data_IF_657683153311
#
_entry.id   IF_657683153311
#
_cell.length_a   1.000
_cell.length_b   1.000
_cell.length_c   1.000
_cell.angle_alpha   90.00
_cell.angle_beta   90.00
_cell.angle_gamma   90.00
#
_symmetry.space_group_name_H-M   'P 1'
#
loop_
_entity.id
_entity.type
_entity.pdbx_description
1 polymer ?
#
# COMPACT_ATOMS: atom_id res chain seq x y z
N UNK A 1 -3.65 10.26 -10.21
CA UNK A 1 -4.25 8.85 -10.87
C UNK A 1 -5.53 9.09 -11.05
N UNK A 2 -6.46 9.63 -9.76
CA UNK A 2 -8.14 10.04 -9.54
C UNK A 2 -8.32 11.10 -10.63
N UNK A 3 -7.76 12.17 -10.79
CA UNK A 3 -8.01 13.44 -11.71
C UNK A 3 -7.87 13.03 -12.78
N UNK A 4 -6.42 12.43 -13.82
CA UNK A 4 -5.92 11.64 -14.78
C UNK A 4 -7.63 11.12 -15.39
N UNK A 5 -8.40 10.20 -14.34
CA UNK A 5 -9.89 9.91 -15.56
C UNK A 5 -10.63 10.74 -14.44
N UNK A 6 -10.61 11.84 -14.12
CA UNK A 6 -12.02 13.13 -14.27
C UNK A 6 -12.71 12.70 -12.78
N UNK A 7 -11.62 12.42 -11.53
CA UNK A 7 -12.35 11.81 -10.39
C UNK A 7 -12.01 13.64 -9.86
N UNK A 8 -12.65 14.22 -8.64
CA UNK A 8 -12.03 15.07 -7.98
C UNK A 8 -11.89 13.97 -6.40
N UNK A 9 -10.25 14.04 -6.30
CA UNK A 9 -9.64 13.60 -5.36
C UNK A 9 -9.46 14.42 -4.38
N UNK A 10 -9.77 14.16 -3.22
CA UNK A 10 -8.98 14.74 -1.76
C UNK A 10 -8.47 14.05 -0.78
N UNK A 11 -6.84 14.05 -0.32
CA UNK A 11 -6.21 13.22 0.68
C UNK A 11 -6.14 14.23 1.84
N UNK A 12 -6.58 13.44 2.79
CA UNK A 12 -5.90 14.24 4.05
C UNK A 12 -5.38 13.85 5.09
N UNK A 13 -4.39 13.78 5.26
CA UNK A 13 -3.41 13.58 6.58
C UNK A 13 -2.76 14.53 6.85
N UNK A 14 -1.57 14.20 8.04
CA UNK A 14 -0.96 15.52 8.79
C UNK A 14 -0.10 16.25 7.47
N UNK A 15 0.47 15.72 6.98
CA UNK A 15 1.31 16.26 5.67
C UNK A 15 0.16 17.35 4.61
N UNK A 16 -0.77 16.73 4.32
CA UNK A 16 -1.71 17.36 3.07
C UNK A 16 -2.25 18.68 4.30
N UNK A 17 -2.66 18.32 4.90
CA UNK A 17 -3.11 19.46 5.87
C UNK A 17 -2.74 20.80 6.27
N UNK A 18 -1.19 20.51 6.51
CA UNK A 18 0.13 21.17 6.93
C UNK A 18 0.05 21.83 5.79
N UNK A 19 0.24 21.43 4.75
CA UNK A 19 0.52 21.84 3.36
C UNK A 19 -0.55 23.10 2.52
N UNK A 20 -1.52 22.62 2.85
CA UNK A 20 -3.04 23.46 2.66
C UNK A 20 -3.05 24.70 3.45
N UNK A 21 -2.22 24.43 4.68
CA UNK A 21 -2.61 25.85 5.62
C UNK A 21 -1.51 26.25 5.55
N UNK A 22 -0.17 26.27 5.08
CA UNK A 22 0.39 27.01 4.44
C UNK A 22 0.20 27.95 3.25
N UNK A 23 -1.11 27.45 2.42
CA UNK A 23 -1.46 28.10 1.42
C UNK A 23 -3.02 28.65 1.30
N UNK A 24 -3.25 28.63 3.08
CA UNK A 24 -4.48 29.64 3.71
C UNK A 24 -5.62 28.23 2.92
N UNK A 25 -5.48 27.21 2.39
CA UNK A 25 -6.81 25.98 1.85
C UNK A 25 -7.01 25.72 2.95
N UNK A 26 -8.27 25.31 3.42
CA UNK A 26 -8.68 24.35 4.21
C UNK A 26 -9.49 23.39 3.72
N UNK A 27 -9.11 21.87 3.81
CA UNK A 27 -9.04 20.81 2.91
C UNK A 27 -10.44 20.11 3.54
N UNK A 28 -11.18 20.17 5.13
CA UNK A 28 -12.03 19.55 5.71
C UNK A 28 -13.51 20.93 4.80
N UNK A 29 -13.18 22.26 4.35
CA UNK A 29 -14.17 22.41 3.59
C UNK A 29 -14.21 21.87 2.57
N UNK A 30 -13.34 22.08 1.65
CA UNK A 30 -13.30 20.99 0.00
C UNK A 30 -13.96 20.14 0.35
N UNK A 31 -13.91 19.20 1.37
CA UNK A 31 -14.60 17.88 1.78
C UNK A 31 -15.79 17.64 1.82
N UNK A 32 -16.65 18.89 2.26
CA UNK A 32 -18.07 19.05 2.48
C UNK A 32 -18.40 18.83 1.33
N UNK A 33 -18.07 19.51 0.27
CA UNK A 33 -18.26 19.89 -1.15
C UNK A 33 -17.77 19.66 -2.39
N UNK A 34 -18.52 18.86 -3.53
CA UNK A 34 -17.56 18.75 -4.40
C UNK A 34 -16.70 17.93 -5.14
N UNK A 35 -16.38 17.02 -4.16
CA UNK A 35 -15.08 16.26 -4.20
C UNK A 35 -15.93 14.29 -3.97
N UNK A 36 -15.63 13.35 -5.54
CA UNK A 36 -15.89 12.43 -5.08
C UNK A 36 -15.32 11.62 -5.12
N UNK A 37 -13.83 11.56 -4.60
CA UNK A 37 -13.08 11.10 -3.52
C UNK A 37 -12.47 11.35 -2.39
N UNK A 38 -12.60 10.83 -1.14
CA UNK A 38 -11.78 11.25 0.32
C UNK A 38 -10.93 10.48 0.48
N UNK A 39 -9.36 10.20 0.72
CA UNK A 39 -8.72 9.71 1.05
C UNK A 39 -8.57 10.33 2.52
N UNK A 40 -8.70 9.32 3.28
CA UNK A 40 -8.42 10.00 5.16
C UNK A 40 -7.20 8.73 5.59
N UNK A 41 -6.11 9.76 5.76
CA UNK A 41 -5.25 8.38 6.68
C UNK A 41 -6.06 7.92 8.16
N UNK A 42 -5.52 7.11 8.55
CA UNK A 42 -6.91 6.62 9.75
C UNK A 42 -6.52 7.68 10.88
N UNK A 43 -5.65 8.20 11.19
CA UNK A 43 -5.23 9.45 12.35
C UNK A 43 -6.25 10.64 12.05
N UNK A 44 -6.87 10.91 10.95
CA UNK A 44 -7.85 11.70 10.68
C UNK A 44 -9.16 11.23 11.60
N UNK A 45 -9.24 10.13 11.38
CA UNK A 45 -11.11 9.59 11.76
C UNK A 45 -11.10 10.33 13.50
N UNK A 46 -9.97 10.50 14.13
CA UNK A 46 -10.35 11.15 15.67
C UNK A 46 -10.03 12.76 14.83
N UNK A 47 -10.08 13.29 13.99
CA UNK A 47 -9.81 14.83 14.12
C UNK A 47 -11.08 15.18 14.00
N UNK A 48 -11.22 16.73 14.29
CA UNK A 48 -11.98 17.71 14.79
C UNK A 48 -12.65 18.19 13.57
N UNK A 49 -11.38 17.91 12.47
CA UNK A 49 -12.47 18.57 10.93
C UNK A 49 -13.50 17.05 10.53
N UNK A 50 -12.73 15.50 10.88
CA UNK A 50 -13.87 15.04 10.20
C UNK A 50 -14.95 14.82 11.26
N UNK A 51 -14.76 14.63 12.36
CA UNK A 51 -16.06 15.16 13.42
C UNK A 51 -17.08 16.42 12.89
N UNK A 52 -16.59 17.26 12.17
CA UNK A 52 -17.33 18.33 11.53
C UNK A 52 -17.75 18.37 10.35
N UNK A 53 -17.19 17.41 9.60
CA UNK A 53 -17.77 16.74 8.23
C UNK A 53 -19.02 15.77 8.45
N UNK A 54 -19.45 14.85 9.56
CA UNK A 54 -20.12 13.99 9.83
C UNK A 54 -21.28 14.42 10.42
N UNK A 55 -21.17 15.74 10.86
CA UNK A 55 -22.20 16.79 11.43
C UNK A 55 -22.72 17.43 10.08
N UNK A 56 -21.77 17.70 8.92
CA UNK A 56 -22.35 18.03 7.64
C UNK A 56 -23.30 17.58 6.76
N UNK A 57 -24.77 17.55 7.34
CA UNK A 57 -25.81 17.12 6.57
C UNK A 57 -25.88 16.39 5.15
N UNK A 58 -25.41 17.35 4.26
CA UNK A 58 -25.59 17.11 3.24
C UNK A 58 -23.72 16.42 2.54
N UNK A 59 -23.12 16.28 2.97
CA UNK A 59 -22.59 15.09 3.00
C UNK A 59 -22.85 13.40 2.74
N UNK A 60 -23.63 13.41 3.73
CA UNK A 60 -24.04 12.26 4.08
C UNK A 60 -25.51 11.79 2.73
N UNK A 61 -26.28 12.05 2.19
CA UNK A 61 -26.40 12.55 0.60
C UNK A 61 -25.71 12.00 -0.50
N UNK A 62 -24.17 12.45 -0.24
CA UNK A 62 -23.31 12.32 -1.56
C UNK A 62 -22.31 10.87 -0.97
N UNK A 63 -22.83 10.78 0.22
CA UNK A 63 -21.79 9.71 1.13
C UNK A 63 -22.33 8.56 0.04
N UNK A 64 -21.72 7.58 -0.36
CA UNK A 64 -21.94 6.20 -1.04
C UNK A 64 -21.21 4.87 -0.57
N UNK A 65 -20.00 4.87 -0.53
CA UNK A 65 -19.52 3.54 -0.51
C UNK A 65 -18.17 4.30 0.45
N UNK A 66 -17.80 3.36 1.55
CA UNK A 66 -16.92 3.43 2.51
C UNK A 66 -15.78 2.12 2.27
N UNK A 67 -14.19 2.97 1.17
CA UNK A 67 -13.44 1.68 1.15
C UNK A 67 -12.50 2.12 2.54
N UNK A 68 -12.17 0.75 2.84
CA UNK A 68 -10.67 0.48 3.84
C UNK A 68 -9.63 -0.03 3.41
N UNK A 69 -8.53 0.26 2.94
CA UNK A 69 -7.15 -0.22 1.99
C UNK A 69 -6.17 -1.15 3.52
N UNK A 70 -5.92 -1.75 3.06
CA UNK A 70 -4.90 -3.09 3.68
C UNK A 70 -5.99 -3.26 5.19
N UNK A 71 -7.14 -3.83 5.14
CA UNK A 71 -7.88 -4.11 5.95
C UNK A 71 -7.10 -5.26 7.00
N UNK A 72 -5.92 -5.91 6.56
CA UNK A 72 -5.62 -7.04 7.34
C UNK A 72 -4.45 -6.33 8.31
N UNK A 73 -4.07 -5.37 8.00
CA UNK A 73 -3.67 -4.16 9.28
C UNK A 73 -3.99 -4.57 10.58
N UNK A 74 -5.46 -4.27 10.74
CA UNK A 74 -6.40 -4.54 11.73
C UNK A 74 -5.91 -5.93 12.61
N UNK A 75 -5.39 -7.26 12.12
CA UNK A 75 -5.42 -7.98 12.37
C UNK A 75 -3.59 -8.33 13.57
N UNK A 76 -2.64 -7.87 12.22
CA UNK A 76 -1.49 -7.73 12.49
C UNK A 76 -0.90 -6.93 13.51
N UNK A 77 -1.62 -5.44 13.90
CA UNK A 77 -0.84 -4.49 14.30
C UNK A 77 -1.04 -4.75 15.69
N UNK A 78 -1.56 -5.96 16.25
CA UNK A 78 -1.55 -6.22 17.84
C UNK A 78 -2.69 -4.91 18.56
N UNK A 79 -2.49 -5.12 19.72
CA UNK A 79 -3.60 -4.17 20.67
C UNK A 79 -2.96 -2.50 20.71
N UNK A 80 -1.63 -2.64 21.24
CA UNK A 80 -1.32 -1.24 20.79
C UNK A 80 -1.27 -0.19 19.93
N UNK A 81 -1.88 -0.71 18.41
CA UNK A 81 -1.86 0.24 17.33
C UNK A 81 -3.40 1.04 17.18
N UNK A 82 -4.13 0.03 18.27
CA UNK A 82 -5.38 0.11 18.24
C UNK A 82 -6.87 1.20 18.16
N UNK A 83 -6.57 2.55 18.70
CA UNK A 83 -7.65 3.60 18.66
C UNK A 83 -7.62 3.87 17.74
N UNK A 84 -6.68 4.62 16.89
CA UNK A 84 -7.29 4.93 15.77
C UNK A 84 -7.71 4.37 14.55
N UNK A 85 -7.40 2.51 14.50
CA UNK A 85 -7.81 1.66 13.54
C UNK A 85 -9.73 1.37 14.06
N UNK A 86 -9.60 1.67 16.00
CA UNK A 86 -11.10 1.24 16.20
C UNK A 86 -12.50 2.31 15.67
N UNK A 87 -11.84 3.55 15.29
CA UNK A 87 -12.53 4.36 14.36
C UNK A 87 -13.27 4.32 13.58
N UNK A 88 -12.39 3.00 12.20
CA UNK A 88 -13.13 2.71 11.30
C UNK A 88 -14.22 2.07 11.17
N UNK A 89 -14.23 1.42 12.81
CA UNK A 89 -15.93 1.03 13.48
C UNK A 89 -16.39 1.48 14.07
N UNK A 90 -16.61 2.70 14.78
CA UNK A 90 -17.07 3.63 14.56
C UNK A 90 -17.58 4.53 13.32
N UNK A 91 -17.35 4.73 12.38
CA UNK A 91 -17.43 5.40 11.20
C UNK A 91 -18.89 4.32 10.39
N UNK A 92 -18.56 3.38 10.49
CA UNK A 92 -18.96 2.34 9.88
C UNK A 92 -20.21 1.69 10.63
N UNK A 93 -20.30 2.60 12.11
CA UNK A 93 -21.40 2.20 13.17
C UNK A 93 -22.57 3.29 12.51
N UNK A 94 -22.18 4.76 12.63
CA UNK A 94 -22.78 5.91 11.78
C UNK A 94 -23.48 5.47 10.19
N UNK A 95 -22.50 5.13 9.80
CA UNK A 95 -23.07 4.63 7.99
C UNK A 95 -24.80 4.09 8.17
N UNK A 96 -25.41 4.83 7.38
CA UNK A 96 -26.79 4.78 7.08
C UNK A 96 -26.42 2.99 6.00
N UNK A 97 -27.84 2.12 6.43
CA UNK A 97 -27.96 0.91 6.01
C UNK A 97 -27.34 0.81 4.44
N UNK A 98 -27.67 1.67 3.40
CA UNK A 98 -27.64 1.98 2.13
C UNK A 98 -26.17 1.96 1.71
N UNK A 99 -25.17 2.59 2.84
CA UNK A 99 -23.56 2.68 2.49
C UNK A 99 -22.81 1.69 1.65
N UNK A 100 -22.48 1.52 1.10
CA UNK A 100 -22.02 0.32 0.06
C UNK A 100 -20.27 0.09 1.03
N UNK A 101 -20.15 -1.06 2.05
CA UNK A 101 -18.66 -1.17 2.74
C UNK A 101 -18.32 -2.07 1.82
N UNK A 102 -16.35 -1.69 1.66
CA UNK A 102 -15.73 -2.51 1.55
C UNK A 102 -14.11 -2.54 1.76
N UNK A 103 -14.01 -3.80 1.91
CA UNK A 103 -12.27 -4.09 2.62
C UNK A 103 -11.10 -4.54 1.24
N UNK A 104 -10.22 -3.88 1.38
CA UNK A 104 -9.59 -4.26 0.22
C UNK A 104 -7.91 -4.91 1.37
N UNK A 105 -7.04 -5.85 0.41
CA UNK A 105 -6.42 -6.29 1.04
C UNK A 105 -5.18 -7.11 0.26
N UNK A 106 -3.92 -7.61 0.32
CA UNK A 106 -3.22 -8.67 -0.45
C UNK A 106 -2.84 -9.65 0.06
N UNK A 107 -3.35 -9.62 1.75
CA UNK A 107 -2.81 -10.86 2.44
C UNK A 107 -3.28 -11.31 3.25
N UNK A 108 -5.04 -11.27 3.24
CA UNK A 108 -5.80 -11.78 3.85
C UNK A 108 -5.45 -13.02 3.81
N UNK A 109 -5.51 -14.12 4.65
CA UNK A 109 -5.25 -15.47 4.65
C UNK A 109 -6.89 -16.18 5.15
N UNK A 110 -6.95 -17.19 4.79
CA UNK A 110 -8.27 -17.83 5.54
C UNK A 110 -8.42 -18.15 6.95
N UNK A 111 -9.64 -17.81 7.67
CA UNK A 111 -9.26 -18.35 9.62
C UNK A 111 -9.43 -17.49 9.74
N UNK A 112 -8.98 -17.21 11.21
CA UNK A 112 -8.60 -15.86 12.17
C UNK A 112 -8.47 -14.64 12.20
N UNK A 113 -8.29 -14.60 11.00
CA UNK A 113 -7.69 -12.85 9.84
C UNK A 113 -9.20 -12.50 9.33
N UNK A 114 -9.42 -13.49 8.62
CA UNK A 114 -10.59 -13.20 7.79
C UNK A 114 -11.87 -12.90 8.95
N UNK A 115 -11.78 -14.23 9.64
CA UNK A 115 -12.85 -14.10 10.55
C UNK A 115 -13.07 -12.84 11.62
N UNK A 116 -11.54 -12.10 11.83
CA UNK A 116 -11.39 -10.50 12.46
C UNK A 116 -12.19 -9.68 11.72
N UNK A 117 -11.79 -9.75 10.74
CA UNK A 117 -12.04 -8.41 8.95
C UNK A 117 -13.35 -8.60 8.87
N UNK A 118 -14.09 -9.90 8.83
CA UNK A 118 -15.77 -9.45 8.57
C UNK A 118 -16.07 -9.53 10.14
N UNK A 119 -16.14 -9.70 10.99
CA UNK A 119 -16.57 -9.16 12.68
C UNK A 119 -16.38 -7.59 12.65
N UNK A 120 -15.33 -7.18 12.35
CA UNK A 120 -15.24 -5.57 12.11
C UNK A 120 -15.96 -5.10 10.79
N UNK A 121 -15.66 -4.96 9.99
CA UNK A 121 -16.40 -4.64 9.23
C UNK A 121 -18.31 -5.11 8.97
N UNK A 122 -18.74 -5.67 9.77
CA UNK A 122 -19.79 -6.08 10.55
C UNK A 122 -20.30 -6.96 8.91
N UNK A 123 -19.34 -7.74 8.40
CA UNK A 123 -20.10 -8.11 7.10
C UNK A 123 -20.92 -9.58 7.88
N UNK A 124 -22.00 -9.94 7.27
CA UNK A 124 -22.81 -11.14 8.06
C UNK A 124 -22.56 -12.07 7.02
N UNK A 125 -22.58 -13.41 7.45
CA UNK A 125 -22.41 -14.70 6.56
C UNK A 125 -23.47 -14.82 5.14
N UNK A 126 -23.63 -14.62 4.01
CA UNK A 126 -24.14 -14.87 2.88
C UNK A 126 -24.80 -13.22 2.88
N UNK A 127 -23.99 -12.28 3.19
CA UNK A 127 -24.39 -10.90 2.94
C UNK A 127 -23.19 -9.89 2.77
N UNK A 128 -22.38 -10.89 1.87
CA UNK A 128 -21.13 -9.87 1.17
C UNK A 128 -20.35 -10.74 0.19
N UNK A 129 -19.47 -10.18 -0.88
CA UNK A 129 -19.10 -10.85 -1.54
C UNK A 129 -17.58 -11.27 -1.11
N UNK A 130 -16.79 -12.05 -1.59
CA UNK A 130 -15.01 -11.90 -1.25
C UNK A 130 -15.14 -12.36 -2.74
N UNK A 131 -14.17 -11.42 -3.38
CA UNK A 131 -13.34 -11.65 -4.35
C UNK A 131 -12.14 -12.02 -4.44
N UNK A 132 -11.45 -12.89 -4.73
CA UNK A 132 -10.26 -13.63 -4.23
C UNK A 132 -9.49 -13.76 -5.78
N UNK A 133 -8.59 -13.30 -6.18
CA UNK A 133 -7.47 -13.03 -7.27
C UNK A 133 -6.72 -13.90 -7.15
N UNK A 134 -5.77 -14.53 -8.00
CA UNK A 134 -4.39 -15.30 -8.38
C UNK A 134 -3.59 -14.46 -7.80
N UNK A 135 -2.13 -14.69 -7.39
CA UNK A 135 -1.44 -13.75 -7.05
C UNK A 135 -0.24 -14.23 -8.02
N UNK A 136 -0.71 -15.05 -8.88
CA UNK A 136 0.37 -15.56 -10.28
C UNK A 136 1.04 -14.30 -10.82
N UNK A 137 2.45 -14.02 -10.70
CA UNK A 137 3.06 -13.06 -11.64
C UNK A 137 3.56 -13.41 -12.99
N UNK A 138 2.87 -13.78 -14.02
CA UNK A 138 3.91 -13.86 -15.25
C UNK A 138 4.54 -13.49 -15.77
N UNK A 139 4.46 -11.95 -15.46
CA UNK A 139 5.68 -11.32 -15.54
C UNK A 139 6.74 -10.49 -14.69
N UNK A 140 6.74 -12.29 -13.58
CA UNK A 140 7.83 -12.06 -12.83
C UNK A 140 8.76 -13.59 -13.37
N UNK A 141 9.92 -13.43 -13.17
CA UNK A 141 11.21 -14.35 -13.25
C UNK A 141 11.45 -14.96 -11.92
N UNK A 142 11.58 -16.00 -11.46
CA UNK A 142 12.09 -16.20 -10.08
C UNK A 142 13.04 -17.29 -10.58
N UNK A 143 14.70 -16.66 -9.97
CA UNK A 143 16.09 -16.72 -9.80
C UNK A 143 16.05 -16.79 -9.07
N UNK A 144 16.79 -18.66 -8.76
CA UNK A 144 17.38 -18.80 -7.25
C UNK A 144 19.11 -19.06 -7.51
N UNK A 145 19.86 -18.31 -7.12
CA UNK A 145 21.38 -18.13 -7.52
C UNK A 145 21.95 -18.93 -6.16
N UNK A 146 22.94 -19.58 -6.06
CA UNK A 146 23.94 -19.26 -4.85
C UNK A 146 25.20 -18.59 -4.74
N UNK A 147 25.25 -17.97 -3.17
CA UNK A 147 26.06 -17.27 -3.42
C UNK A 147 27.65 -17.41 -2.97
N UNK A 148 28.51 -18.24 -4.17
CA UNK A 148 30.03 -18.10 -3.87
C UNK A 148 30.79 -16.88 -2.90
N UNK A 149 30.46 -15.84 -2.58
CA UNK A 149 31.13 -15.41 -1.49
C UNK A 149 30.22 -15.03 0.04
N UNK A 150 30.58 -15.45 0.98
CA UNK A 150 29.88 -14.82 2.16
C UNK A 150 29.44 -13.51 2.43
N UNK A 151 28.01 -13.15 3.27
CA UNK A 151 27.61 -11.88 3.37
C UNK A 151 28.48 -11.29 4.31
N UNK A 152 29.72 -11.58 5.18
CA UNK A 152 30.39 -11.09 6.44
C UNK A 152 31.54 -10.11 5.46
N UNK A 153 31.54 -9.99 4.26
CA UNK A 153 32.30 -9.06 3.64
C UNK A 153 31.64 -7.98 3.30
N UNK A 154 33.51 -7.54 2.45
CA UNK A 154 32.93 -6.15 1.74
C UNK A 154 32.51 -6.44 0.22
N UNK A 155 32.65 -7.28 -0.45
CA UNK A 155 32.54 -7.89 -1.72
C UNK A 155 31.40 -8.27 -1.99
N UNK A 156 30.92 -8.02 -3.21
CA UNK A 156 29.67 -8.64 -3.55
C UNK A 156 29.16 -8.62 -5.14
N UNK A 157 30.37 -9.58 -5.74
CA UNK A 157 30.56 -9.49 -7.10
C UNK A 157 29.36 -10.07 -7.29
N UNK A 158 28.43 -10.83 -7.19
CA UNK A 158 27.10 -11.75 -7.61
C UNK A 158 26.18 -10.67 -7.76
N UNK A 159 26.63 -9.43 -7.49
CA UNK A 159 25.42 -8.32 -7.72
C UNK A 159 26.02 -7.55 -8.63
N UNK A 160 27.42 -7.67 -9.50
CA UNK A 160 27.83 -7.17 -10.86
C UNK A 160 26.55 -6.78 -11.57
N UNK A 161 25.96 -8.19 -12.32
CA UNK A 161 24.55 -7.88 -12.85
C UNK A 161 23.72 -6.74 -13.01
N UNK A 162 23.54 -5.82 -12.36
CA UNK A 162 23.37 -4.62 -11.79
C UNK A 162 23.40 -3.66 -12.47
N UNK A 163 24.92 -3.63 -12.78
CA UNK A 163 25.72 -2.78 -13.38
C UNK A 163 25.38 -2.97 -14.69
N UNK A 164 24.96 -3.94 -15.63
CA UNK A 164 24.97 -4.66 -16.79
C UNK A 164 23.19 -4.15 -17.14
N UNK A 165 22.48 -4.43 -17.07
CA UNK A 165 20.86 -4.16 -17.06
C UNK A 165 20.61 -2.47 -16.47
N UNK A 166 20.23 -1.87 -17.81
CA UNK A 166 19.48 -0.12 -17.80
C UNK A 166 18.17 -0.11 -16.82
N UNK A 167 18.26 -0.99 -15.81
CA UNK A 167 16.68 -1.03 -15.18
C UNK A 167 16.67 -0.71 -13.52
N UNK A 168 15.65 -0.19 -12.94
CA UNK A 168 15.66 -0.04 -11.41
C UNK A 168 15.89 -1.31 -11.00
N UNK A 169 16.67 -1.23 -10.22
CA UNK A 169 16.79 -2.79 -8.78
C UNK A 169 16.59 -2.56 -7.58
N UNK A 170 15.66 -3.25 -6.64
CA UNK A 170 15.52 -3.20 -5.42
C UNK A 170 16.18 -4.40 -4.97
N UNK A 171 17.24 -3.97 -3.94
CA UNK A 171 18.08 -5.37 -3.24
C UNK A 171 17.50 -5.25 -1.88
N UNK A 172 16.99 -6.04 -0.99
CA UNK A 172 16.58 -6.25 0.39
C UNK A 172 17.92 -6.72 0.87
N UNK A 173 17.99 -6.40 2.16
CA UNK A 173 19.39 -6.97 3.03
C UNK A 173 18.79 -6.89 4.60
N UNK A 174 18.59 -8.49 5.20
CA UNK A 174 18.24 -8.35 5.97
C UNK A 174 18.89 -7.58 7.48
N UNK A 175 20.06 -6.94 7.26
CA UNK A 175 20.43 -6.25 8.17
C UNK A 175 20.76 -4.50 7.63
N UNK A 176 20.84 -3.69 8.21
CA UNK A 176 20.58 -2.45 8.30
C UNK A 176 22.56 -1.75 7.60
N UNK A 177 23.69 -3.25 8.71
CA UNK A 177 24.74 -3.10 8.65
C UNK A 177 25.15 -4.33 7.08
N UNK A 178 24.32 -4.82 6.63
CA UNK A 178 24.36 -5.29 5.31
C UNK A 178 24.35 -4.55 4.59
N UNK A 179 23.39 -4.10 4.77
CA UNK A 179 22.92 -2.86 3.33
C UNK A 179 23.81 -1.79 3.36
N UNK A 180 24.39 -1.08 4.38
CA UNK A 180 25.00 -0.09 4.36
C UNK A 180 26.51 -0.76 3.28
N UNK A 181 26.69 -1.90 3.60
CA UNK A 181 28.23 -2.54 3.07
C UNK A 181 27.94 -2.84 1.26
N UNK A 182 26.71 -3.34 1.12
CA UNK A 182 26.27 -3.73 -0.40
C UNK A 182 26.10 -1.99 -1.00
N UNK A 183 25.70 -1.34 -0.26
CA UNK A 183 25.60 0.63 -0.41
C UNK A 183 26.85 0.50 -0.95
N UNK A 184 28.50 0.73 -0.43
CA UNK A 184 29.67 1.20 -0.33
C UNK A 184 29.94 0.20 -1.23
N UNK A 185 30.07 -0.96 -1.55
CA UNK A 185 30.61 -1.62 -2.34
C UNK A 185 29.57 -1.64 -4.12
N UNK A 186 28.61 -1.19 -3.75
CA UNK A 186 27.94 -1.08 -5.28
C UNK A 186 28.25 0.60 -5.42
N UNK A 187 28.23 1.55 -4.93
CA UNK A 187 28.83 2.93 -4.75
C UNK A 187 30.44 2.75 -5.37
N UNK A 188 31.26 2.62 -5.11
CA UNK A 188 32.48 2.30 -5.76
C UNK A 188 32.51 1.91 -7.09
N UNK A 189 31.84 0.85 -6.92
CA UNK A 189 31.81 -0.10 -8.63
C UNK A 189 31.30 1.06 -9.54
N UNK A 190 30.30 1.65 -9.03
CA UNK A 190 29.96 2.56 -10.00
C UNK A 190 30.83 3.92 -10.33
N UNK A 191 31.08 3.89 -9.48
CA UNK A 191 32.07 5.10 -9.10
C UNK A 191 33.31 4.68 -10.69
N UNK A 192 34.13 3.87 -10.11
CA UNK A 192 35.08 2.80 -11.08
C UNK A 192 34.89 2.97 -12.68
N UNK A 193 33.36 2.74 -12.84
CA UNK A 193 32.86 2.90 -14.01
C UNK A 193 31.81 4.13 -14.42
N UNK A 194 32.29 5.27 -13.86
CA UNK A 194 31.86 6.79 -14.32
C UNK A 194 30.42 6.68 -14.74
N UNK A 195 29.64 5.89 -13.19
CA UNK A 195 27.89 5.80 -13.51
C UNK A 195 27.03 6.09 -12.42
N UNK A 196 27.83 6.90 -11.50
CA UNK A 196 27.52 6.75 -10.01
C UNK A 196 25.74 7.23 -10.06
N UNK A 197 25.09 8.20 -11.32
CA UNK A 197 23.94 8.18 -11.42
C UNK A 197 23.12 6.91 -11.45
N UNK A 198 23.32 5.62 -11.01
CA UNK A 198 23.08 4.19 -11.13
C UNK A 198 22.90 3.58 -9.67
N UNK A 199 23.63 4.29 -9.35
CA UNK A 199 23.29 4.32 -7.32
C UNK A 199 22.00 4.75 -6.99
N UNK A 200 21.64 6.01 -7.05
CA UNK A 200 20.16 6.42 -6.88
C UNK A 200 19.37 5.76 -7.82
N UNK A 201 19.41 4.65 -9.09
CA UNK A 201 17.79 3.90 -9.35
C UNK A 201 18.58 2.35 -8.33
N UNK A 202 19.44 2.66 -7.07
CA UNK A 202 19.54 1.13 -6.90
C UNK A 202 18.85 1.42 -5.23
N UNK A 203 17.37 1.09 -5.11
CA UNK A 203 17.07 1.04 -3.61
C UNK A 203 17.04 -0.59 -2.59
N UNK A 204 17.60 0.56 -1.20
CA UNK A 204 18.26 -0.66 -0.80
C UNK A 204 17.16 -0.45 0.73
N UNK A 205 16.57 -1.70 1.26
CA UNK A 205 15.43 -1.59 2.69
C UNK A 205 16.12 -2.78 3.13
N UNK A 206 16.21 -2.07 4.63
CA UNK A 206 16.59 -2.93 5.70
C UNK A 206 14.95 -4.09 5.77
N UNK A 207 15.13 -5.32 5.67
CA UNK A 207 14.36 -6.45 6.18
C UNK A 207 13.96 -6.50 7.49
N UNK A 208 14.46 -5.38 8.14
CA UNK A 208 14.13 -5.84 9.28
C UNK A 208 13.33 -4.37 10.21
N UNK A 209 12.28 -3.40 9.55
CA UNK A 209 11.89 -2.24 9.98
C UNK A 209 10.70 -2.87 8.87
N UNK A 210 9.28 -3.13 9.47
CA UNK A 210 8.57 -3.79 8.56
C UNK A 210 8.08 -3.20 7.34
N UNK A 211 8.34 -3.42 6.17
CA UNK A 211 7.91 -2.59 4.84
C UNK A 211 6.44 -3.51 4.77
N UNK A 212 5.50 -2.61 5.11
CA UNK A 212 4.23 -2.40 4.55
C UNK A 212 5.09 -1.65 2.95
N UNK A 213 5.12 -2.69 1.89
CA UNK A 213 5.39 -2.14 0.69
C UNK A 213 3.91 -1.07 0.21
N UNK A 214 4.07 -0.22 1.03
CA UNK A 214 2.77 0.83 0.09
C UNK A 214 3.52 0.96 -1.26
N UNK A 215 2.83 0.75 -2.14
CA UNK A 215 3.47 1.25 -3.10
C UNK A 215 4.17 0.85 -4.19
N UNK A 216 4.25 -0.44 -4.98
CA UNK A 216 4.94 -1.03 -6.07
C UNK A 216 4.13 -0.13 -7.25
N UNK A 217 4.38 1.19 -7.30
CA UNK A 217 3.86 2.03 -8.48
C UNK A 217 4.85 1.38 -9.81
N UNK A 218 4.12 0.05 -10.10
CA UNK A 218 4.44 -0.52 -11.13
C UNK A 218 3.51 0.81 -12.69
N UNK A 219 4.15 2.00 -12.61
CA UNK A 219 4.22 2.26 -14.17
C UNK A 219 4.12 1.15 -15.59
N UNK A 220 2.95 0.33 -15.70
CA UNK A 220 2.77 -0.37 -16.72
C UNK A 220 1.63 1.00 -17.87
N UNK A 221 2.61 1.51 -18.26
CA UNK A 221 2.34 1.83 -20.04
C UNK A 221 1.80 0.75 -21.06
N UNK A 222 0.54 0.70 -21.21
CA UNK A 222 0.16 -0.59 -22.36
C UNK A 222 -0.75 -1.60 -20.93
N UNK A 223 -1.69 -1.49 -21.13
CA UNK A 223 -2.97 -3.15 -21.44
C UNK A 223 -4.04 -2.33 -21.98
N UNK A 224 -4.33 -1.73 -22.86
CA UNK A 224 -5.64 -1.69 -23.82
C UNK A 224 -6.08 -3.15 -24.31
N UNK A 225 -7.20 -3.51 -23.55
CA UNK A 225 -8.35 -4.74 -23.95
C UNK A 225 -8.09 -5.83 -22.90
N UNK A 226 -9.16 -6.36 -22.91
CA UNK A 226 -10.20 -7.54 -23.02
C UNK A 226 -9.27 -8.50 -23.02
N UNK A 227 -9.71 -9.42 -22.77
CA UNK A 227 -9.94 -10.84 -22.37
C UNK A 227 -10.57 -11.42 -20.94
N UNK A 228 -11.84 -11.80 -20.96
CA UNK A 228 -12.59 -13.58 -20.82
C UNK A 228 -12.32 -14.24 -21.53
N UNK A 229 -11.72 -15.44 -20.17
CA UNK A 229 -12.11 -16.86 -20.06
C UNK A 229 -11.51 -17.77 -18.76
N UNK A 230 -12.28 -18.65 -18.49
CA UNK A 230 -12.08 -19.90 -17.96
C UNK A 230 -10.77 -20.08 -17.72
N UNK A 231 -10.35 -20.76 -16.71
CA UNK A 231 -10.19 -22.24 -16.22
C UNK A 231 -9.28 -22.03 -14.86
N UNK A 232 -9.74 -23.10 -13.65
CA UNK A 232 -9.08 -23.99 -12.66
C UNK A 232 -8.11 -24.31 -12.65
N UNK A 233 -8.16 -24.82 -11.41
CA UNK A 233 -7.18 -25.62 -10.64
C UNK A 233 -6.02 -24.63 -9.82
N UNK A 234 -6.09 -25.34 -8.28
CA UNK A 234 -5.16 -25.19 -7.40
C UNK A 234 -3.84 -24.98 -7.33
N UNK A 235 -3.29 -23.96 -6.66
CA UNK A 235 -2.23 -24.66 -5.56
C UNK A 235 -1.41 -23.97 -4.77
N UNK A 236 -1.86 -23.93 -3.69
CA UNK A 236 -1.19 -23.31 -2.39
C UNK A 236 0.51 -23.34 -2.65
N UNK A 237 0.72 -21.66 -2.28
CA UNK A 237 2.73 -21.33 -2.04
C UNK A 237 1.89 -20.10 -1.46
N UNK A 238 2.43 -20.39 -0.27
CA UNK A 238 3.06 -19.43 1.03
C UNK A 238 4.33 -18.74 0.60
N UNK A 239 4.91 -17.78 0.40
CA UNK A 239 6.14 -17.41 0.69
C UNK A 239 5.73 -16.17 1.81
#
# INVERSE_FOLDING_TARGET
>A
EFQSHGLRAVAINANTLSAARLRGEDLWLTAREGVSMLCLSPEQLISKGFADLLEHKPFWNRFRALGVDEIHLLYLWGMRFRLVFQQIEFVRSQCPPWIITMGLSATVAKGRVMDHVCKFLGYRPGKFHVIRRSNARYDVQLIIRELENGLGGLKFPQLNWVFDEDKKSLIFCPTIALEFRVKVFLWRKASARGNIARVYRIVLHPSGLSIIITEVICACHECRRNICHNFGCGSTCIV
#
